data_IF_425185513718
#
_entry.id   IF_425185513718
#
_cell.length_a   1.000
_cell.length_b   1.000
_cell.length_c   1.000
_cell.angle_alpha   90.00
_cell.angle_beta   90.00
_cell.angle_gamma   90.00
#
_symmetry.space_group_name_H-M   'P 1'
#
loop_
_entity.id
_entity.type
_entity.pdbx_description
1 polymer ?
#
# COMPACT_ATOMS: atom_id res chain seq x y z
N UNK A 1 -11.22 -42.62 15.56
CA UNK A 1 -10.50 -41.55 15.98
C UNK A 1 -9.71 -40.60 15.30
N UNK A 2 -9.04 -41.64 14.26
CA UNK A 2 -8.29 -40.87 13.41
C UNK A 2 -9.12 -39.82 12.33
N UNK A 3 -10.03 -39.82 12.02
CA UNK A 3 -10.74 -39.28 10.73
C UNK A 3 -11.35 -38.04 11.95
N UNK A 4 -11.97 -37.84 12.74
CA UNK A 4 -11.82 -36.59 13.32
C UNK A 4 -11.26 -36.08 14.04
N UNK A 5 -10.05 -36.07 14.25
CA UNK A 5 -8.61 -35.53 14.17
C UNK A 5 -8.51 -34.71 13.12
N UNK A 6 -8.68 -35.52 11.88
CA UNK A 6 -8.21 -35.18 10.27
C UNK A 6 -9.65 -33.69 10.22
N UNK A 7 -10.56 -34.07 10.62
CA UNK A 7 -11.55 -32.97 10.37
C UNK A 7 -11.31 -31.79 11.09
N UNK A 8 -10.96 -31.99 12.15
CA UNK A 8 -10.79 -30.55 13.18
C UNK A 8 -9.42 -30.03 12.69
N UNK A 9 -8.22 -30.79 12.10
CA UNK A 9 -6.95 -29.79 11.45
C UNK A 9 -7.42 -29.40 10.06
N UNK A 10 -8.42 -30.06 9.39
CA UNK A 10 -8.52 -29.48 8.15
C UNK A 10 -9.93 -28.59 8.41
N UNK A 11 -10.18 -27.97 9.45
CA UNK A 11 -11.23 -26.58 9.44
C UNK A 11 -10.00 -25.57 10.05
N UNK A 12 -9.28 -25.45 11.12
CA UNK A 12 -8.31 -25.12 11.66
C UNK A 12 -7.56 -24.41 10.42
N UNK A 13 -7.04 -25.01 9.55
CA UNK A 13 -6.63 -24.16 8.24
C UNK A 13 -7.54 -23.60 7.38
N UNK A 14 -8.97 -23.52 7.54
CA UNK A 14 -10.27 -22.57 6.86
C UNK A 14 -10.03 -21.73 7.91
N UNK A 15 -9.52 -21.56 8.82
CA UNK A 15 -9.50 -20.41 10.25
C UNK A 15 -8.61 -19.46 10.28
N UNK A 16 -7.72 -19.66 8.93
CA UNK A 16 -6.52 -18.49 8.73
C UNK A 16 -7.06 -17.45 8.15
N UNK A 17 -7.67 -16.55 9.09
CA UNK A 17 -7.92 -14.78 8.69
C UNK A 17 -7.03 -14.79 7.52
N UNK A 18 -7.95 -14.87 6.09
CA UNK A 18 -7.55 -14.12 5.12
C UNK A 18 -6.70 -12.64 5.21
N UNK A 19 -5.87 -12.35 5.51
CA UNK A 19 -4.91 -11.21 5.43
C UNK A 19 -5.49 -10.59 4.16
N UNK A 20 -5.68 -9.26 4.52
CA UNK A 20 -6.87 -8.24 3.77
C UNK A 20 -5.60 -6.69 3.45
N UNK A 21 -5.80 -6.40 2.39
CA UNK A 21 -4.74 -5.68 1.83
C UNK A 21 -5.80 -4.16 1.27
N UNK A 22 -5.48 -3.27 1.65
CA UNK A 22 -6.23 -1.76 0.55
C UNK A 22 -4.63 -1.07 0.47
N UNK A 23 -5.18 -1.17 -1.13
CA UNK A 23 -3.76 -0.21 -1.89
C UNK A 23 -4.46 0.99 -2.75
N UNK A 24 -3.81 2.27 -2.72
CA UNK A 24 -3.88 3.50 -3.28
C UNK A 24 -3.08 3.95 -4.06
N UNK A 25 -3.01 4.30 -5.49
CA UNK A 25 -1.87 4.75 -6.19
C UNK A 25 -2.58 6.17 -6.46
N UNK A 26 -1.52 7.30 -6.56
CA UNK A 26 -2.22 9.00 -6.57
C UNK A 26 -1.34 9.52 -7.16
N UNK A 27 -1.59 10.71 -7.72
CA UNK A 27 -0.56 11.61 -8.46
C UNK A 27 -0.17 11.36 -9.48
N UNK A 28 -0.48 11.30 -10.48
CA UNK A 28 -0.21 10.57 -11.93
C UNK A 28 0.87 10.98 -12.50
N UNK A 29 2.30 10.80 -12.89
CA UNK A 29 3.29 11.75 -12.93
C UNK A 29 3.49 11.33 -14.10
N UNK A 30 2.93 10.19 -14.95
CA UNK A 30 3.35 10.11 -16.90
C UNK A 30 2.87 8.57 -16.53
N UNK A 31 2.44 8.29 -18.44
CA UNK A 31 1.73 6.77 -18.41
C UNK A 31 1.13 5.88 -16.85
N UNK A 32 1.65 5.22 -16.61
CA UNK A 32 0.48 4.14 -15.55
C UNK A 32 1.43 3.92 -14.07
N UNK A 33 2.79 5.60 -14.05
CA UNK A 33 3.21 5.86 -12.81
C UNK A 33 2.64 6.61 -11.88
N UNK A 34 2.12 6.41 -11.21
CA UNK A 34 1.92 7.38 -9.57
C UNK A 34 2.94 8.31 -8.95
N UNK A 35 2.45 9.29 -8.37
CA UNK A 35 3.31 9.70 -7.25
C UNK A 35 3.42 9.14 -5.70
N UNK A 36 2.47 8.79 -5.33
CA UNK A 36 2.47 7.82 -4.10
C UNK A 36 1.77 6.90 -4.33
N UNK A 37 2.13 5.67 -3.92
CA UNK A 37 1.45 4.53 -3.46
C UNK A 37 1.28 4.46 -2.31
N UNK A 38 0.25 3.75 -1.68
CA UNK A 38 -0.62 3.63 0.07
C UNK A 38 -0.82 2.29 -0.33
N UNK A 39 0.17 1.35 1.25
CA UNK A 39 -0.69 0.05 1.11
C UNK A 39 -0.72 -0.49 2.43
N UNK A 40 -1.56 -0.20 2.80
CA UNK A 40 -2.52 -0.81 4.43
C UNK A 40 -2.59 -2.30 4.40
N UNK A 41 -2.01 -3.06 5.03
CA UNK A 41 -2.25 -4.39 4.85
C UNK A 41 -2.37 -4.98 6.56
N UNK A 42 -3.01 -6.55 6.34
CA UNK A 42 -2.65 -7.19 7.88
C UNK A 42 -1.95 -8.48 7.70
N UNK A 43 -1.60 -8.58 6.28
CA UNK A 43 -0.16 -9.69 6.47
C UNK A 43 0.99 -8.95 6.17
N UNK A 44 1.69 -9.31 7.70
CA UNK A 44 3.50 -9.40 8.29
C UNK A 44 4.11 -9.45 6.71
N UNK A 45 3.63 -11.01 6.27
CA UNK A 45 4.65 -11.38 4.94
C UNK A 45 4.92 -10.39 3.87
N UNK A 46 4.13 -9.78 3.78
CA UNK A 46 3.26 -8.90 2.36
C UNK A 46 4.56 -7.41 3.11
N UNK A 47 4.43 -7.06 4.05
CA UNK A 47 5.73 -5.97 4.84
C UNK A 47 6.91 -6.24 4.77
N UNK A 48 7.04 -7.66 5.05
CA UNK A 48 8.81 -7.74 5.16
C UNK A 48 9.15 -7.96 3.48
N UNK A 49 8.03 -8.75 2.41
CA UNK A 49 8.56 -8.33 1.50
C UNK A 49 8.85 -6.95 0.42
N UNK A 50 7.71 -6.42 0.83
CA UNK A 50 8.04 -5.24 0.52
C UNK A 50 9.08 -3.94 1.02
N UNK A 51 9.40 -4.60 2.15
CA UNK A 51 9.84 -3.37 3.15
C UNK A 51 11.74 -3.98 2.99
N UNK A 52 11.76 -5.35 2.37
CA UNK A 52 13.47 -6.19 2.84
C UNK A 52 14.37 -4.76 2.62
N UNK A 53 14.31 -3.97 1.29
CA UNK A 53 15.40 -3.46 1.09
C UNK A 53 15.48 -1.54 2.17
N UNK A 54 14.64 -1.22 3.12
CA UNK A 54 14.56 -0.76 4.58
C UNK A 54 15.40 -1.64 5.89
N UNK A 55 16.78 -1.15 5.87
CA UNK A 55 17.65 -2.28 7.03
C UNK A 55 17.01 -1.06 8.74
N UNK A 56 16.65 -2.57 9.11
CA UNK A 56 16.09 -2.25 10.50
C UNK A 56 16.33 -3.58 11.50
N UNK A 57 16.48 -3.30 13.01
CA UNK A 57 16.93 -4.11 13.87
C UNK A 57 15.91 -4.78 14.98
N UNK A 58 15.02 -4.35 14.27
CA UNK A 58 13.26 -4.72 14.55
C UNK A 58 12.70 -5.36 13.64
N UNK A 59 11.43 -6.33 13.86
CA UNK A 59 10.66 -6.47 13.27
C UNK A 59 9.83 -5.30 12.63
N UNK A 60 9.57 -5.45 11.33
CA UNK A 60 9.25 -4.46 10.58
C UNK A 60 7.46 -4.30 10.37
N UNK A 61 7.12 -3.33 10.89
CA UNK A 61 5.53 -3.06 10.83
C UNK A 61 5.48 -1.95 9.44
N UNK A 62 6.10 -1.75 9.03
CA UNK A 62 6.26 -0.61 7.60
C UNK A 62 7.35 -0.08 6.96
N UNK A 63 7.31 0.90 6.04
CA UNK A 63 8.10 1.72 5.10
C UNK A 63 8.14 2.34 4.96
N UNK A 64 8.63 2.97 4.06
CA UNK A 64 8.51 4.36 3.19
C UNK A 64 9.43 4.09 2.02
N UNK A 65 9.56 3.80 1.10
CA UNK A 65 10.07 4.34 -0.20
C UNK A 65 10.30 4.81 -1.16
N UNK A 66 11.53 5.14 -1.78
CA UNK A 66 11.30 6.18 -2.62
C UNK A 66 11.91 6.03 -3.93
N UNK A 67 11.83 6.23 -5.34
CA UNK A 67 12.42 6.32 -5.99
C UNK A 67 12.64 7.22 -7.27
N UNK A 68 14.08 7.31 -8.16
CA UNK A 68 13.52 8.68 -9.07
C UNK A 68 12.15 8.07 -9.75
N UNK A 69 11.54 9.26 -10.40
CA UNK A 69 10.59 9.24 -11.38
C UNK A 69 10.51 10.47 -12.00
N UNK A 70 9.96 10.79 -13.40
CA UNK A 70 9.48 11.82 -14.24
C UNK A 70 8.33 12.35 -14.24
N UNK A 71 7.76 13.69 -13.75
CA UNK A 71 6.83 14.24 -13.55
C UNK A 71 6.26 14.63 -15.37
N UNK A 72 4.66 14.68 -16.10
CA UNK A 72 4.60 15.33 -17.06
C UNK A 72 5.49 16.02 -17.87
N UNK A 73 5.41 17.40 -17.48
CA UNK A 73 6.59 18.36 -17.50
C UNK A 73 8.17 18.31 -17.72
N UNK A 74 8.45 17.07 -17.21
CA UNK A 74 9.84 16.35 -17.26
C UNK A 74 10.48 16.82 -16.49
N UNK A 75 9.84 17.45 -15.06
CA UNK A 75 10.21 17.83 -13.84
C UNK A 75 11.20 16.30 -13.16
N UNK A 76 12.27 16.46 -12.32
CA UNK A 76 12.73 15.46 -11.59
C UNK A 76 11.70 15.06 -10.70
N UNK A 77 11.57 14.04 -10.48
CA UNK A 77 10.58 13.53 -8.84
C UNK A 77 11.30 12.61 -8.04
N UNK A 78 10.49 11.91 -6.73
CA UNK A 78 10.36 11.15 -6.59
C UNK A 78 9.03 10.56 -5.69
N UNK A 79 8.99 9.40 -6.54
CA UNK A 79 7.55 8.76 -6.55
C UNK A 79 7.89 7.95 -5.19
N UNK A 80 6.75 7.51 -4.37
CA UNK A 80 7.14 6.58 -2.82
C UNK A 80 5.80 6.04 -2.81
N UNK A 81 6.52 4.78 -1.84
CA UNK A 81 5.60 3.91 -1.74
C UNK A 81 5.61 3.87 0.07
N UNK A 82 4.73 4.24 0.41
CA UNK A 82 4.33 3.28 1.68
C UNK A 82 3.46 2.49 1.88
N UNK A 83 4.28 1.54 2.89
CA UNK A 83 3.96 0.00 3.49
C UNK A 83 3.62 0.38 4.88
N UNK A 84 2.43 -0.10 5.16
CA UNK A 84 1.50 -0.21 6.60
C UNK A 84 1.20 -1.47 7.09
N UNK A 85 1.84 -1.94 8.18
CA UNK A 85 1.00 -3.32 8.70
C UNK A 85 0.18 -2.55 9.85
N UNK A 86 -1.57 -3.03 9.89
CA UNK A 86 -1.97 -2.96 10.84
C UNK A 86 -3.26 -3.91 11.08
N UNK A 87 -3.23 -4.00 12.55
CA UNK A 87 -4.21 -5.20 12.58
C UNK A 87 -5.38 -5.34 12.30
N UNK A 88 -6.32 -4.08 12.17
CA UNK A 88 -7.39 -4.01 11.47
C UNK A 88 -7.09 -2.86 9.92
N UNK A 89 -8.05 -3.14 9.16
CA UNK A 89 -7.52 -2.56 8.22
C UNK A 89 -8.36 -0.65 8.31
N UNK A 90 -8.21 0.26 7.94
CA UNK A 90 -9.52 1.98 8.03
C UNK A 90 -10.68 1.40 7.37
N UNK A 91 -11.31 2.02 8.07
CA UNK A 91 -12.34 2.51 6.87
C UNK A 91 -11.90 3.03 5.02
N UNK A 92 -12.66 2.84 4.31
CA UNK A 92 -12.04 2.75 3.14
C UNK A 92 -12.33 4.14 2.64
N UNK A 93 -13.13 4.94 3.07
CA UNK A 93 -12.99 6.42 3.63
C UNK A 93 -11.73 6.93 4.15
N UNK A 94 -11.67 6.45 4.82
CA UNK A 94 -10.27 6.34 5.89
C UNK A 94 -9.16 6.57 5.41
N UNK A 95 -8.99 5.29 4.80
CA UNK A 95 -7.90 4.99 3.64
C UNK A 95 -7.92 6.16 2.16
N UNK A 96 -9.04 5.86 1.58
CA UNK A 96 -8.96 6.80 1.09
C UNK A 96 -8.04 8.28 0.71
N UNK A 97 -8.90 9.23 2.44
CA UNK A 97 -8.69 10.12 2.83
C UNK A 97 -7.20 10.47 3.00
N UNK A 98 -6.57 9.53 3.99
CA UNK A 98 -5.14 9.50 3.96
C UNK A 98 -4.27 8.91 2.54
N UNK A 99 -4.38 8.62 1.75
CA UNK A 99 -3.92 8.30 0.75
C UNK A 99 -4.09 9.82 -0.14
N UNK A 100 -4.84 10.34 -0.28
CA UNK A 100 -4.96 11.62 -0.84
C UNK A 100 -3.98 12.69 -0.50
N UNK A 101 -4.17 12.95 1.05
CA UNK A 101 -3.63 13.64 1.67
C UNK A 101 -2.19 13.49 1.97
N UNK A 102 -1.50 11.98 1.78
CA UNK A 102 -0.03 11.91 1.67
C UNK A 102 0.34 12.12 0.20
N UNK A 103 -0.60 12.45 -0.71
CA UNK A 103 -0.34 12.31 -2.14
C UNK A 103 0.18 14.30 -1.85
N UNK A 104 -0.49 15.14 -1.59
CA UNK A 104 -0.18 16.29 -1.42
C UNK A 104 1.09 16.59 -0.37
N UNK A 105 0.90 16.05 0.28
CA UNK A 105 2.39 16.22 1.34
C UNK A 105 3.47 15.09 0.30
N UNK A 106 3.67 14.45 -0.04
CA UNK A 106 4.87 14.06 -1.46
C UNK A 106 4.95 14.72 -2.29
N UNK A 107 3.47 15.65 -2.78
CA UNK A 107 3.47 16.91 -3.69
C UNK A 107 4.26 17.93 -3.65
N UNK A 108 3.90 18.34 -2.39
CA UNK A 108 4.26 20.16 -1.74
C UNK A 108 6.27 19.46 -0.92
N UNK A 109 6.22 18.64 -1.23
CA UNK A 109 7.93 18.67 -1.18
C UNK A 109 8.87 18.33 -2.54
N UNK A 110 8.48 18.71 -3.82
CA UNK A 110 8.88 18.52 -4.52
C UNK A 110 8.60 19.54 -5.78
N UNK A 111 9.19 19.79 -6.66
CA UNK A 111 8.91 21.31 -7.56
C UNK A 111 8.40 20.80 -8.62
N UNK A 112 6.91 20.67 -8.31
CA UNK A 112 5.71 19.84 -9.68
C UNK A 112 4.62 20.65 -9.18
N UNK A 113 3.56 20.93 -9.97
CA UNK A 113 2.31 21.08 -9.96
C UNK A 113 1.69 19.90 -9.64
N UNK A 114 0.46 19.97 -8.26
CA UNK A 114 -0.02 19.16 -7.67
C UNK A 114 -0.43 18.16 -8.39
N UNK A 115 -0.36 16.50 -8.61
CA UNK A 115 -0.84 15.58 -9.63
C UNK A 115 -1.70 15.21 -9.27
N UNK A 116 -2.57 15.38 -7.86
CA UNK A 116 -3.01 14.55 -6.24
C UNK A 116 -4.68 14.52 -7.31
N UNK A 117 -4.87 15.97 -7.78
CA UNK A 117 -6.39 16.12 -8.38
C UNK A 117 -6.38 15.87 -9.90
N UNK A 118 -5.27 15.10 -10.83
CA UNK A 118 -5.46 15.39 -12.00
C UNK A 118 -6.19 14.10 -12.49
N UNK A 119 -7.62 14.11 -13.01
CA UNK A 119 -8.07 12.80 -13.96
C UNK A 119 -8.91 12.11 -12.57
N UNK A 120 -9.95 11.87 -12.98
CA UNK A 120 -11.29 11.12 -11.94
C UNK A 120 -10.15 10.39 -10.61
N UNK A 121 -10.30 11.50 -9.48
CA UNK A 121 -10.52 11.10 -8.41
C UNK A 121 -9.74 9.56 -7.63
N UNK A 122 -8.66 9.25 -7.93
CA UNK A 122 -7.57 7.98 -7.57
C UNK A 122 -8.20 7.21 -7.74
N UNK A 123 -7.53 6.26 -8.84
CA UNK A 123 -8.68 5.12 -8.86
C UNK A 123 -8.24 3.92 -7.76
N UNK A 124 -8.93 3.70 -7.04
CA UNK A 124 -9.37 2.68 -6.40
C UNK A 124 -9.29 1.26 -6.35
N UNK A 125 -7.83 0.62 -5.98
CA UNK A 125 -7.69 -1.35 -6.02
C UNK A 125 -7.75 -1.95 -5.29
N UNK A 126 -9.06 -2.47 -4.55
CA UNK A 126 -8.89 -3.13 -3.81
C UNK A 126 -8.66 -4.70 -3.89
N UNK A 127 -7.21 -4.91 -3.63
CA UNK A 127 -6.69 -6.64 -4.21
C UNK A 127 -7.16 -7.38 -2.93
N UNK A 128 -8.40 -8.29 -3.42
CA UNK A 128 -8.80 -9.31 -2.12
C UNK A 128 -7.55 -10.24 -2.76
N UNK A 129 -6.63 -10.71 -2.37
CA UNK A 129 -5.37 -11.74 -2.48
C UNK A 129 -6.37 -12.62 -2.11
N UNK A 130 -6.25 -13.59 -3.52
CA UNK A 130 -7.15 -15.24 -3.31
C UNK A 130 -5.99 -16.52 -3.80
#
# INVERSE_FOLDING_TARGET
>A
MAARVALLAAWAVLLSACAVTREARFGQLGGDEPLLTLVVTTDRSLVERECAAVPSAWPRYGCMLSRPAVARDGARVRAVKVVRYADRLPSELTFEIDAHELCHAVAALQPIDDPCHVGNEGLLRSITGR
#
